data_IF_716078054686
#
_entry.id   IF_716078054686
#
_cell.length_a   1.000
_cell.length_b   1.000
_cell.length_c   1.000
_cell.angle_alpha   90.00
_cell.angle_beta   90.00
_cell.angle_gamma   90.00
#
_symmetry.space_group_name_H-M   'P 1'
#
loop_
_entity.id
_entity.type
_entity.pdbx_description
1 polymer ?
#
# COMPACT_ATOMS: atom_id res chain seq x y z
N UNK A 1 13.84 -0.40 -5.64
CA UNK A 1 12.71 0.26 -6.25
C UNK A 1 13.29 1.31 -7.47
N UNK A 2 13.08 1.00 -7.84
CA UNK A 2 13.22 2.21 -9.44
C UNK A 2 12.05 3.09 -9.61
N UNK A 3 12.50 4.05 -9.89
CA UNK A 3 11.79 5.27 -10.08
C UNK A 3 10.56 5.19 -11.13
N UNK A 4 10.99 4.49 -11.93
CA UNK A 4 10.46 3.87 -13.00
C UNK A 4 8.80 3.02 -12.32
N UNK A 5 9.12 2.24 -11.43
CA UNK A 5 8.07 1.63 -10.90
C UNK A 5 7.38 1.93 -9.93
N UNK A 6 7.65 2.96 -9.12
CA UNK A 6 6.92 3.98 -8.19
C UNK A 6 6.02 4.79 -9.51
N UNK A 7 6.68 5.19 -10.57
CA UNK A 7 5.76 5.83 -11.79
C UNK A 7 4.30 4.96 -12.27
N UNK A 8 5.33 3.94 -12.14
CA UNK A 8 3.76 2.86 -12.86
C UNK A 8 2.74 2.23 -12.04
N UNK A 9 3.25 2.26 -10.53
CA UNK A 9 2.55 1.80 -9.62
C UNK A 9 1.13 3.40 -9.20
N UNK A 10 2.25 4.31 -9.11
CA UNK A 10 0.98 5.25 -9.14
C UNK A 10 0.07 5.39 -10.05
N UNK A 11 -0.08 5.88 -11.39
CA UNK A 11 -0.74 5.76 -12.42
C UNK A 11 -1.55 4.88 -12.34
N UNK A 12 -1.10 3.53 -12.05
CA UNK A 12 -1.77 2.18 -11.58
C UNK A 12 -2.97 2.37 -10.87
N UNK A 13 -2.53 3.52 -9.95
CA UNK A 13 -3.66 3.71 -8.34
C UNK A 13 -4.48 4.91 -8.98
N UNK A 14 -3.52 5.85 -9.96
CA UNK A 14 -4.90 6.84 -9.89
C UNK A 14 -5.62 6.50 -11.33
N UNK A 15 -5.88 5.83 -11.85
CA UNK A 15 -6.30 5.01 -13.25
C UNK A 15 -7.51 4.56 -11.94
N UNK A 16 -7.48 4.01 -11.41
CA UNK A 16 -8.78 3.35 -10.16
C UNK A 16 -9.13 3.72 -8.78
N UNK A 17 -9.99 4.92 -9.51
CA UNK A 17 -10.76 5.35 -7.99
C UNK A 17 -11.10 5.09 -7.04
N UNK A 18 -11.62 3.96 -7.56
CA UNK A 18 -12.48 3.03 -6.06
C UNK A 18 -11.29 2.68 -5.04
N UNK A 19 -10.03 2.35 -5.54
CA UNK A 19 -8.97 1.93 -4.43
C UNK A 19 -8.25 3.08 -3.91
N UNK A 20 -8.53 4.54 -4.29
CA UNK A 20 -7.80 5.13 -3.67
C UNK A 20 -8.01 5.46 -2.05
N UNK A 21 -9.46 5.17 -1.19
CA UNK A 21 -9.30 4.90 0.19
C UNK A 21 -8.37 4.16 0.46
N UNK A 22 -8.52 2.58 0.04
CA UNK A 22 -8.04 1.81 0.49
C UNK A 22 -6.58 1.89 0.37
N UNK A 23 -5.74 2.69 -0.62
CA UNK A 23 -4.80 2.43 -1.08
C UNK A 23 -4.14 3.45 -0.14
N UNK A 24 -4.79 4.74 0.26
CA UNK A 24 -4.05 5.62 1.56
C UNK A 24 -4.58 5.24 2.77
N UNK A 25 -5.51 4.50 3.15
CA UNK A 25 -5.28 3.64 4.61
C UNK A 25 -4.55 2.89 5.07
N UNK A 26 -4.18 1.68 3.79
CA UNK A 26 -3.13 0.77 3.89
C UNK A 26 -1.79 1.63 4.04
N UNK A 27 -1.10 2.47 2.84
CA UNK A 27 -0.44 3.25 2.99
C UNK A 27 0.00 4.20 4.62
N UNK A 28 -0.51 4.77 5.01
CA UNK A 28 -0.90 5.41 6.15
C UNK A 28 -0.62 4.47 7.53
N UNK A 29 -0.54 3.50 7.73
CA UNK A 29 -0.29 2.54 8.51
C UNK A 29 1.36 1.65 8.28
N UNK A 30 1.71 2.18 7.24
CA UNK A 30 2.87 1.85 7.06
C UNK A 30 3.72 3.05 6.90
N UNK A 31 3.50 4.75 7.41
CA UNK A 31 3.86 5.51 7.59
C UNK A 31 4.24 5.70 8.72
N UNK A 32 5.36 5.91 9.07
CA UNK A 32 5.80 6.35 10.31
C UNK A 32 5.28 7.52 11.48
N UNK A 33 5.00 7.39 12.73
CA UNK A 33 4.49 8.36 13.25
C UNK A 33 5.73 9.52 13.59
N UNK A 34 4.97 10.87 12.92
CA UNK A 34 6.31 11.88 12.93
C UNK A 34 6.85 11.78 11.93
N UNK A 35 6.26 11.51 10.97
CA UNK A 35 7.22 11.64 9.51
C UNK A 35 7.48 13.56 9.01
N UNK A 36 6.95 13.82 9.50
CA UNK A 36 7.20 15.88 9.37
C UNK A 36 8.25 16.21 9.80
N UNK A 37 8.83 14.93 10.71
CA UNK A 37 10.04 15.84 11.55
C UNK A 37 11.47 15.51 11.04
N UNK A 38 11.51 14.88 10.07
CA UNK A 38 12.65 14.41 9.20
C UNK A 38 12.20 14.44 7.54
N UNK A 39 13.29 14.93 7.01
CA UNK A 39 13.58 15.42 5.66
C UNK A 39 13.42 13.53 5.05
N UNK A 40 12.29 13.14 3.73
CA UNK A 40 12.51 13.74 3.04
C UNK A 40 10.69 14.97 3.25
N UNK A 41 10.51 14.80 4.72
CA UNK A 41 8.84 15.61 5.35
C UNK A 41 7.53 14.95 3.76
N UNK A 42 7.93 13.43 3.26
CA UNK A 42 6.95 13.69 2.47
C UNK A 42 6.39 11.85 3.46
N UNK A 43 5.03 11.49 3.53
CA UNK A 43 4.62 10.34 4.01
C UNK A 43 4.74 9.27 3.04
N UNK A 44 6.22 8.42 3.14
CA UNK A 44 6.81 7.49 2.07
C UNK A 44 6.71 6.53 3.77
N UNK A 45 6.83 5.40 3.51
CA UNK A 45 7.21 4.03 3.65
C UNK A 45 8.44 4.09 4.75
N UNK A 46 8.75 4.08 5.77
CA UNK A 46 10.36 3.89 6.48
C UNK A 46 10.88 2.89 5.26
N UNK A 47 11.98 2.71 4.73
CA UNK A 47 12.98 2.19 3.99
C UNK A 47 12.90 0.64 4.38
N UNK A 48 13.51 0.61 5.34
CA UNK A 48 13.49 -0.86 6.51
C UNK A 48 12.11 -1.80 6.05
N UNK A 49 11.10 -0.95 6.50
CA UNK A 49 9.82 -1.39 6.35
C UNK A 49 9.77 -1.93 5.24
N UNK A 50 10.05 -1.30 4.12
CA UNK A 50 9.88 -1.72 2.62
C UNK A 50 10.97 -2.98 2.29
N UNK A 51 12.36 -2.90 2.64
CA UNK A 51 13.16 -3.97 3.02
C UNK A 51 12.50 -5.29 3.62
N UNK A 52 11.97 -5.07 4.94
CA UNK A 52 11.14 -6.59 5.94
C UNK A 52 10.39 -6.88 4.87
N UNK A 53 9.42 -6.13 4.21
CA UNK A 53 8.57 -6.68 3.67
C UNK A 53 8.73 -7.37 1.95
N UNK A 54 10.10 -6.70 1.68
CA UNK A 54 10.23 -7.46 0.06
C UNK A 54 10.89 -9.01 0.37
N UNK A 55 11.86 -8.87 1.69
CA UNK A 55 12.29 -10.12 2.13
C UNK A 55 11.87 -10.97 2.77
N UNK A 56 10.76 -10.83 3.32
CA UNK A 56 9.21 -11.83 3.70
C UNK A 56 8.64 -12.12 2.38
N UNK A 57 8.14 -11.65 1.73
CA UNK A 57 7.38 -11.96 0.28
C UNK A 57 8.26 -12.51 -0.84
N UNK A 58 9.11 -12.22 -1.44
CA UNK A 58 9.78 -12.53 -2.42
C UNK A 58 11.13 -12.95 -2.01
N UNK A 59 11.71 -13.26 -1.23
CA UNK A 59 13.19 -13.93 -0.24
C UNK A 59 14.25 -12.49 -1.07
N UNK A 60 14.20 -11.93 -1.49
CA UNK A 60 15.17 -10.71 -1.33
C UNK A 60 14.79 -9.62 -1.24
N UNK A 61 15.47 -8.33 -0.85
CA UNK A 61 15.40 -6.96 -0.83
C UNK A 61 15.79 -6.26 -2.00
N UNK A 62 16.05 -6.92 -3.14
CA UNK A 62 16.49 -6.21 -4.22
C UNK A 62 15.57 -6.37 -5.57
N UNK A 63 14.58 -7.08 -5.21
CA UNK A 63 13.20 -7.33 -5.69
C UNK A 63 12.61 -5.97 -6.07
N UNK A 64 12.19 -5.68 -7.33
CA UNK A 64 10.71 -4.74 -7.27
C UNK A 64 9.45 -5.26 -6.98
N UNK A 65 9.25 -4.85 -6.25
CA UNK A 65 7.27 -5.40 -6.30
C UNK A 65 6.77 -5.58 -7.58
N UNK A 66 5.91 -6.42 -8.22
CA UNK A 66 5.01 -6.17 -9.09
C UNK A 66 3.79 -5.29 -9.18
N UNK A 67 3.73 -4.59 -9.82
CA UNK A 67 2.51 -3.53 -9.92
C UNK A 67 1.23 -4.38 -9.68
N UNK A 68 1.44 -5.31 -9.88
CA UNK A 68 0.04 -6.28 -10.17
C UNK A 68 -0.19 -6.87 -8.76
N UNK A 69 0.57 -7.71 -8.45
CA UNK A 69 0.72 -8.05 -6.92
C UNK A 69 0.34 -6.50 -5.89
N UNK A 70 0.29 -5.42 -5.90
CA UNK A 70 -0.10 -4.43 -5.33
C UNK A 70 -1.15 -4.48 -5.73
N UNK A 71 -1.86 -4.08 -7.18
CA UNK A 71 -3.11 -3.55 -7.15
C UNK A 71 -4.18 -5.05 -6.51
N UNK A 72 -3.67 -6.26 -6.86
CA UNK A 72 -4.62 -7.47 -6.48
C UNK A 72 -4.41 -7.30 -4.69
N UNK A 73 -3.88 -6.88 -4.13
CA UNK A 73 -3.74 -6.88 -2.81
C UNK A 73 -4.58 -5.81 -2.29
N UNK A 74 -4.93 -4.57 -3.10
CA UNK A 74 -5.38 -3.62 -2.64
C UNK A 74 -6.90 -3.09 -3.09
N UNK A 75 -7.35 -4.53 -3.87
CA UNK A 75 -8.84 -4.68 -4.63
C UNK A 75 -9.19 -6.47 -3.54
N UNK A 76 -8.19 -7.41 -2.96
CA UNK A 76 -8.66 -8.16 -1.72
C UNK A 76 -8.85 -7.56 -0.80
N UNK A 77 -8.17 -6.25 0.14
CA UNK A 77 -8.33 -5.85 1.05
C UNK A 77 -9.43 -4.23 1.30
N UNK A 78 -10.03 -3.88 -0.16
CA UNK A 78 -11.28 -3.28 -0.12
C UNK A 78 -12.30 -3.99 0.04
N UNK A 79 -12.40 -5.55 -0.84
CA UNK A 79 -13.27 -6.29 -0.75
C UNK A 79 -13.62 -6.91 0.75
N UNK A 80 -12.72 -7.54 0.99
CA UNK A 80 -12.58 -7.73 2.69
C UNK A 80 -13.25 -6.46 3.68
N UNK A 81 -12.75 -5.53 3.43
CA UNK A 81 -13.82 -4.47 4.33
C UNK A 81 -14.94 -3.98 3.72
N UNK A 82 -14.91 -4.10 2.95
CA UNK A 82 -16.73 -4.11 2.10
C UNK A 82 -17.51 -5.10 2.80
N UNK A 83 -16.72 -6.83 2.42
CA UNK A 83 -17.63 -7.30 3.39
C UNK A 83 -17.86 -7.65 4.81
N UNK A 84 -16.77 -7.14 5.35
CA UNK A 84 -16.78 -6.88 6.99
C UNK A 84 -17.69 -5.55 7.30
N UNK A 85 -17.99 -4.89 6.42
CA UNK A 85 -18.77 -3.52 6.98
C UNK A 85 -19.95 -4.18 6.54
N UNK A 86 -20.49 -4.74 5.51
CA UNK A 86 -21.94 -5.54 5.23
C UNK A 86 -22.27 -6.15 6.47
N UNK A 87 -21.35 -7.17 6.62
CA UNK A 87 -21.82 -7.95 8.01
C UNK A 87 -22.22 -7.44 9.35
N UNK A 88 -20.99 -6.24 9.24
CA UNK A 88 -21.75 -5.58 10.83
C UNK A 88 -23.11 -4.51 10.53
N UNK A 89 -23.61 -4.42 9.92
CA UNK A 89 -24.73 -3.56 9.35
C UNK A 89 -25.76 -4.47 9.69
N UNK A 90 -25.98 -6.01 9.53
CA UNK A 90 -26.68 -7.14 9.40
C UNK A 90 -27.01 -7.92 10.98
N UNK A 91 -26.27 -7.19 11.80
CA UNK A 91 -26.45 -7.31 13.43
C UNK A 91 -27.16 -6.08 14.49
N UNK A 92 -27.17 -5.49 13.74
CA UNK A 92 -28.26 -4.67 14.67
C UNK A 92 -29.52 -4.03 14.26
#
# INVERSE_FOLDING_TARGET
MSARTYVGLLLAIIARPWLWVTAVRQGWRMIPNRWWTRAPFLPVPAKAYVQFRLITQYGTAEHDPYIYDVIDYLEWSRDWHSTNRSNGRRRG
#
